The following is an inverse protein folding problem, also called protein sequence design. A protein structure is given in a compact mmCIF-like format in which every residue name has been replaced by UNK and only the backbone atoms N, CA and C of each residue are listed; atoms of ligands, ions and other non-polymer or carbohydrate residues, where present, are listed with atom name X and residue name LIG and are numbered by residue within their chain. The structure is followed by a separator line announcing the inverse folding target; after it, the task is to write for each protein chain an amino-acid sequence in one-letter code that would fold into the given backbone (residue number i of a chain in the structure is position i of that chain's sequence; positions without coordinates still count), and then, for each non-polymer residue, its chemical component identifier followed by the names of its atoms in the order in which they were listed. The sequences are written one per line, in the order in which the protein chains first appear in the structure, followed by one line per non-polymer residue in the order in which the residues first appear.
data_IF_511341484522
#
_entry.id   IF_511341484522
#
_cell.length_a   1.000
_cell.length_b   1.000
_cell.length_c   1.000
_cell.angle_alpha   90.00
_cell.angle_beta   90.00
_cell.angle_gamma   90.00
#
_symmetry.space_group_name_H-M   'P 1'
#
loop_
_entity.id
_entity.type
_entity.pdbx_description
1 polymer ?
#
# COMPACT_ATOMS: atom_id res chain seq x y z
N UNK A 1 -11.03 10.61 9.33
CA UNK A 1 -11.79 9.08 9.25
C UNK A 1 -10.90 8.27 9.12
N UNK A 2 -11.07 6.92 9.68
CA UNK A 2 -10.51 5.93 9.62
C UNK A 2 -10.26 5.17 8.28
N UNK A 3 -9.83 4.67 7.88
CA UNK A 3 -10.09 3.79 6.20
C UNK A 3 -9.71 2.68 6.84
N UNK A 4 -9.99 1.75 6.22
CA UNK A 4 -9.73 0.12 6.08
C UNK A 4 -9.60 -0.33 4.85
N UNK A 5 -8.37 -0.89 3.79
CA UNK A 5 -8.35 -1.12 3.38
C UNK A 5 -7.49 -2.35 2.93
N UNK A 6 -8.46 -3.64 2.28
CA UNK A 6 -8.03 -4.81 1.91
C UNK A 6 -7.95 -5.50 0.58
N UNK A 7 -6.33 -5.61 -0.08
CA UNK A 7 -6.12 -6.07 -1.28
C UNK A 7 -5.45 -7.58 -0.75
N UNK A 8 -5.49 -7.55 -2.01
CA UNK A 8 -4.82 -9.28 -2.10
C UNK A 8 -3.41 -8.93 -2.85
N UNK A 9 -3.26 -7.43 -3.54
CA UNK A 9 -1.70 -7.05 -3.41
C UNK A 9 -1.15 -6.07 -2.87
N UNK A 10 -0.02 -5.90 -2.54
CA UNK A 10 0.49 -5.01 -1.76
C UNK A 10 1.34 -3.77 -2.88
N UNK A 11 0.72 -2.43 -2.24
CA UNK A 11 0.98 -1.73 -3.38
C UNK A 11 2.16 -0.98 -3.44
N UNK A 12 3.53 -1.51 -2.89
CA UNK A 12 4.37 -1.10 -2.93
C UNK A 12 5.68 -2.32 -3.11
N UNK A 13 6.97 -2.27 -3.41
CA UNK A 13 7.48 -1.16 -4.21
C UNK A 13 6.77 -0.99 -5.31
N UNK A 14 6.61 -0.11 -6.02
CA UNK A 14 5.72 0.41 -7.71
C UNK A 14 6.77 -0.54 -8.50
N UNK A 15 6.56 -1.14 -8.35
CA UNK A 15 8.00 -1.62 -9.35
C UNK A 15 8.10 -2.56 -10.79
N UNK A 16 6.54 -3.19 -10.77
CA UNK A 16 5.96 -3.55 -11.37
C UNK A 16 4.77 -3.45 -12.42
N UNK A 17 4.31 -2.32 -12.02
CA UNK A 17 3.15 -1.68 -13.29
C UNK A 17 2.44 -0.34 -12.92
N UNK A 18 2.01 0.02 -14.29
CA UNK A 18 0.99 1.02 -13.73
C UNK A 18 -0.33 1.24 -12.93
N UNK A 19 -0.69 0.11 -12.96
CA UNK A 19 -1.72 -0.03 -11.32
C UNK A 19 -1.52 0.36 -10.25
N UNK A 20 -0.52 -0.49 -9.72
CA UNK A 20 0.18 -0.37 -8.55
C UNK A 20 0.47 1.25 -8.55
N UNK A 21 0.49 1.82 -9.00
CA UNK A 21 0.96 3.67 -8.80
C UNK A 21 -0.09 4.04 -8.60
N UNK A 22 -1.42 4.15 -9.29
CA UNK A 22 -2.31 4.61 -8.72
C UNK A 22 -3.40 4.73 -7.78
N UNK A 23 -2.86 2.91 -6.82
CA UNK A 23 -3.59 2.95 -5.67
C UNK A 23 -2.58 2.99 -4.97
N UNK A 24 -1.35 3.47 -5.10
CA UNK A 24 -0.11 4.02 -3.88
C UNK A 24 -0.91 5.52 -4.01
N UNK A 25 -0.55 6.44 -5.12
CA UNK A 25 -1.29 7.70 -5.18
C UNK A 25 -2.19 7.97 -4.76
N UNK A 26 -3.15 7.19 -4.77
CA UNK A 26 -4.64 7.40 -3.89
C UNK A 26 -4.22 7.31 -2.47
N UNK A 27 -3.66 6.11 -1.76
CA UNK A 27 -3.51 6.02 -0.63
C UNK A 27 -2.26 7.07 -0.19
N UNK A 28 -1.14 7.88 -0.89
CA UNK A 28 -0.93 8.86 -0.16
C UNK A 28 -1.92 9.96 -0.38
N UNK A 29 -2.55 10.07 -1.08
CA UNK A 29 -3.36 11.69 -0.99
C UNK A 29 -4.44 11.45 -0.31
N UNK A 30 -4.92 9.94 0.03
CA UNK A 30 -5.74 9.75 1.18
C UNK A 30 -5.28 10.07 2.31
N UNK A 31 -4.09 9.67 2.77
CA UNK A 31 -3.15 9.76 4.29
C UNK A 31 -3.50 11.07 4.33
N UNK A 32 -3.36 12.26 3.51
CA UNK A 32 -2.79 13.78 4.05
C UNK A 32 -4.06 13.73 5.44
N UNK A 33 -5.25 13.02 5.46
CA UNK A 33 -6.18 13.90 5.93
C UNK A 33 -7.02 12.47 6.46
N UNK A 34 -6.46 11.22 6.32
CA UNK A 34 -7.64 10.07 6.90
C UNK A 34 -6.10 9.05 7.77
N UNK A 35 -6.90 8.81 8.85
CA UNK A 35 -5.75 7.32 9.23
C UNK A 35 -6.23 6.17 8.14
N UNK A 36 -5.57 5.29 7.68
CA UNK A 36 -5.49 4.37 6.99
C UNK A 36 -4.83 3.53 7.65
N UNK A 37 -5.34 2.19 7.80
CA UNK A 37 -4.72 0.45 7.71
C UNK A 37 -5.32 0.01 6.62
N UNK A 38 -4.11 -0.69 5.93
CA UNK A 38 -4.04 -1.38 4.74
C UNK A 38 -3.60 -3.06 5.29
N UNK A 39 -4.15 -3.98 5.04
CA UNK A 39 -4.53 -5.21 5.44
C UNK A 39 -4.12 -5.79 4.15
N UNK A 40 -2.87 -6.73 3.79
CA UNK A 40 -2.69 -7.56 2.68
C UNK A 40 -2.62 -8.93 2.49
N UNK A 41 -2.95 -9.59 1.73
CA UNK A 41 -1.82 -11.06 1.20
C UNK A 41 -0.94 -10.87 1.51
N UNK A 42 0.25 -11.62 2.42
CA UNK A 42 1.33 -11.49 2.24
C UNK A 42 1.68 -12.52 0.85
N UNK A 43 2.88 -11.70 0.31
CA UNK A 43 3.39 -11.79 -0.58
C UNK A 43 4.87 -12.11 -0.74
N UNK A 44 5.62 -13.05 -1.26
CA UNK A 44 7.35 -12.99 -1.31
C UNK A 44 7.46 -11.29 -1.27
N UNK A 45 7.48 -10.45 -1.97
CA UNK A 45 7.82 -9.56 -1.75
C UNK A 45 7.62 -8.40 -0.95
N UNK A 46 6.68 -8.91 -0.06
CA UNK A 46 6.24 -7.86 1.37
C UNK A 46 6.85 -8.53 2.99
N UNK A 47 7.35 -9.63 2.77
CA UNK A 47 8.18 -10.30 3.29
C UNK A 47 9.44 -10.43 3.80
N UNK A 48 9.98 -10.26 2.24
CA UNK A 48 11.38 -10.26 2.31
C UNK A 48 11.82 -8.89 2.17
N UNK A 49 11.05 -7.62 1.89
CA UNK A 49 11.28 -6.25 2.10
C UNK A 49 10.45 -5.42 2.96
N UNK A 50 10.46 -5.34 4.45
CA UNK A 50 9.30 -5.21 5.54
C UNK A 50 9.20 -3.31 5.53
N UNK A 51 10.69 -2.73 5.07
CA UNK A 51 10.67 -1.51 4.95
C UNK A 51 9.97 -1.22 3.97
N UNK A 52 9.53 -1.48 2.98
CA UNK A 52 8.45 -1.27 2.15
C UNK A 52 7.03 -0.94 2.65
N UNK A 53 6.83 -0.88 3.71
CA UNK A 53 5.61 -1.08 4.43
C UNK A 53 5.61 0.70 5.20
N UNK A 54 6.87 0.99 5.43
CA UNK A 54 6.74 2.63 5.81
C UNK A 54 6.85 3.62 5.34
N UNK A 55 6.74 3.35 3.74
CA UNK A 55 6.35 4.61 2.66
C UNK A 55 5.06 4.87 2.51
N UNK A 56 4.24 4.32 2.90
CA UNK A 56 2.89 4.55 2.85
C UNK A 56 2.79 5.85 3.88
#
# INVERSE_FOLDING_TARGET
MNILMISSTFPYPPSKGETQGRTFNLLKYLSKNHDITVIVQPNADVILNPLSIGYL
#
